data_IF_943124021128
#
_entry.id   IF_943124021128
#
_cell.length_a   1.000
_cell.length_b   1.000
_cell.length_c   1.000
_cell.angle_alpha   90.00
_cell.angle_beta   90.00
_cell.angle_gamma   90.00
#
_symmetry.space_group_name_H-M   'P 1'
#
loop_
_entity.id
_entity.type
_entity.pdbx_description
1 polymer ?
#
# COMPACT_ATOMS: atom_id res chain seq x y z
N UNK A 1 -44.02 1.07 35.99
CA UNK A 1 -43.11 1.63 36.83
C UNK A 1 -42.55 2.64 36.71
N UNK A 2 -42.84 3.50 36.90
CA UNK A 2 -42.48 5.11 36.62
C UNK A 2 -41.01 5.79 37.15
N UNK A 3 -40.20 6.18 36.69
CA UNK A 3 -38.66 6.34 36.89
C UNK A 3 -38.78 7.88 37.64
N UNK A 4 -38.41 7.05 38.85
CA UNK A 4 -37.68 8.49 40.03
C UNK A 4 -37.32 9.31 39.67
N UNK A 5 -37.11 10.52 39.29
CA UNK A 5 -36.28 11.38 38.39
C UNK A 5 -37.20 13.32 38.23
N UNK A 6 -37.19 13.56 38.91
CA UNK A 6 -37.55 15.34 39.46
C UNK A 6 -36.61 15.86 38.15
N UNK A 7 -37.58 16.59 37.67
CA UNK A 7 -37.14 17.62 36.34
C UNK A 7 -36.44 18.95 37.33
N UNK A 8 -35.16 18.63 37.21
CA UNK A 8 -34.02 19.70 37.69
C UNK A 8 -33.99 20.80 36.60
N UNK A 9 -34.14 21.67 37.26
CA UNK A 9 -34.23 23.05 36.67
C UNK A 9 -32.38 23.53 35.92
N UNK A 10 -32.47 23.92 34.72
CA UNK A 10 -31.29 24.06 34.36
C UNK A 10 -30.18 25.08 35.43
N UNK A 11 -30.78 25.27 36.18
CA UNK A 11 -30.10 26.19 37.02
C UNK A 11 -29.99 25.53 38.35
N UNK A 12 -30.29 24.25 38.53
CA UNK A 12 -30.20 23.51 39.74
C UNK A 12 -28.71 22.49 38.73
N UNK A 13 -29.50 21.61 37.29
CA UNK A 13 -27.91 20.95 36.90
C UNK A 13 -26.74 21.72 36.63
N UNK A 14 -26.44 23.51 36.41
CA UNK A 14 -25.45 24.21 36.46
C UNK A 14 -25.26 24.25 37.87
N UNK A 15 -25.54 24.31 38.84
CA UNK A 15 -24.96 24.57 40.40
C UNK A 15 -24.10 23.41 40.82
N UNK A 16 -24.85 22.00 40.68
CA UNK A 16 -24.12 20.74 40.96
C UNK A 16 -23.13 20.27 39.95
N UNK A 17 -23.24 20.70 38.40
CA UNK A 17 -21.99 20.53 37.66
C UNK A 17 -20.60 21.03 37.29
N UNK A 18 -21.39 22.95 38.13
CA UNK A 18 -20.24 23.69 37.86
C UNK A 18 -20.19 24.04 36.04
N UNK A 19 -20.94 23.63 35.25
CA UNK A 19 -21.16 23.81 33.93
C UNK A 19 -21.90 25.62 33.59
N UNK A 20 -21.35 26.29 33.29
CA UNK A 20 -22.45 27.02 32.34
C UNK A 20 -23.59 27.39 32.49
N UNK A 21 -24.40 27.62 33.37
CA UNK A 21 -26.03 27.62 32.68
C UNK A 21 -26.48 27.56 31.24
N UNK A 22 -25.55 28.32 30.49
CA UNK A 22 -25.92 28.72 28.93
C UNK A 22 -25.49 27.44 27.97
N UNK A 23 -24.51 26.47 28.74
CA UNK A 23 -23.88 25.25 28.10
C UNK A 23 -25.10 24.19 28.58
N UNK A 24 -25.73 24.12 29.79
CA UNK A 24 -26.68 23.33 30.14
C UNK A 24 -28.08 23.90 29.53
N UNK A 25 -28.36 24.89 29.19
CA UNK A 25 -29.66 25.40 28.34
C UNK A 25 -29.45 24.11 27.05
N UNK A 26 -28.09 25.23 26.44
CA UNK A 26 -28.00 24.33 25.20
C UNK A 26 -27.60 22.95 24.62
N UNK A 27 -27.73 21.90 25.90
CA UNK A 27 -27.51 20.73 25.87
C UNK A 27 -28.93 20.18 25.38
N UNK A 28 -29.58 20.44 26.94
CA UNK A 28 -31.10 20.47 27.09
C UNK A 28 -32.16 20.44 25.72
N UNK A 29 -31.69 21.47 25.27
CA UNK A 29 -32.02 21.97 23.80
C UNK A 29 -31.49 20.93 22.99
N UNK A 30 -30.32 20.63 22.05
CA UNK A 30 -29.24 19.36 21.86
C UNK A 30 -30.03 18.21 22.02
N UNK A 31 -30.04 17.63 23.17
CA UNK A 31 -31.00 16.12 23.72
C UNK A 31 -32.22 15.95 23.27
N UNK A 32 -33.05 17.51 23.60
CA UNK A 32 -34.45 17.41 23.16
C UNK A 32 -34.53 16.91 21.32
N UNK A 33 -33.63 18.13 20.16
CA UNK A 33 -33.86 18.10 18.89
C UNK A 33 -33.01 16.48 18.27
N UNK A 34 -31.83 16.40 19.01
CA UNK A 34 -30.80 15.10 18.49
C UNK A 34 -30.79 13.41 19.52
N UNK A 35 -31.58 13.67 20.24
CA UNK A 35 -31.91 12.77 21.29
C UNK A 35 -30.84 12.45 21.95
N UNK A 36 -29.23 13.21 21.52
CA UNK A 36 -28.12 12.46 22.34
C UNK A 36 -27.51 13.88 22.31
N UNK A 37 -26.15 13.83 23.33
CA UNK A 37 -25.42 15.54 23.58
C UNK A 37 -24.42 15.13 22.48
N UNK A 38 -23.95 13.61 21.96
CA UNK A 38 -22.78 13.08 20.99
C UNK A 38 -22.63 14.74 20.04
N UNK A 39 -21.19 14.37 19.78
CA UNK A 39 -20.97 15.37 18.22
C UNK A 39 -21.28 14.45 17.31
N UNK A 40 -21.48 15.26 15.88
CA UNK A 40 -22.33 14.71 14.63
C UNK A 40 -21.19 13.09 14.46
N UNK A 41 -21.65 12.41 14.00
CA UNK A 41 -20.79 11.08 13.30
C UNK A 41 -19.57 11.73 12.15
N UNK A 42 -18.45 11.18 12.06
CA UNK A 42 -17.60 11.91 10.66
C UNK A 42 -18.27 10.70 9.75
N UNK A 43 -18.58 11.76 8.23
CA UNK A 43 -18.54 11.35 7.00
C UNK A 43 -18.04 10.24 6.37
N UNK A 44 -16.87 10.21 6.76
CA UNK A 44 -15.97 8.90 6.29
C UNK A 44 -15.76 8.03 7.20
N UNK A 45 -16.17 6.81 7.41
CA UNK A 45 -16.27 5.54 8.42
C UNK A 45 -14.90 4.43 8.32
N UNK A 46 -14.66 3.93 9.13
CA UNK A 46 -13.85 2.87 9.25
C UNK A 46 -13.90 2.23 8.39
N UNK A 47 -14.90 1.79 7.66
CA UNK A 47 -14.94 0.95 6.49
C UNK A 47 -14.65 1.59 5.22
N UNK A 48 -14.35 3.21 4.80
CA UNK A 48 -13.79 3.74 4.25
C UNK A 48 -12.42 3.97 4.50
N UNK A 49 -12.11 3.86 5.65
CA UNK A 49 -10.29 3.95 6.01
C UNK A 49 -9.73 2.88 5.24
N UNK A 50 -10.26 1.75 5.33
CA UNK A 50 -10.04 0.30 4.43
C UNK A 50 -9.93 0.67 3.26
N UNK A 51 -11.26 0.90 2.80
CA UNK A 51 -10.68 1.29 1.30
C UNK A 51 -9.78 2.31 1.00
N UNK A 52 -9.53 3.49 1.19
CA UNK A 52 -8.30 4.36 1.17
C UNK A 52 -7.33 4.23 1.67
N UNK A 53 -7.05 3.20 2.59
CA UNK A 53 -5.84 2.54 2.88
C UNK A 53 -5.70 1.27 1.75
N UNK A 54 -6.42 0.41 0.92
CA UNK A 54 -6.17 -0.42 -0.26
C UNK A 54 -5.64 0.75 -1.41
N UNK A 55 -6.45 1.36 -1.65
CA UNK A 55 -6.49 2.37 -2.54
C UNK A 55 -4.60 2.90 -2.65
N UNK A 56 -4.70 3.22 -1.73
CA UNK A 56 -3.32 4.29 -2.04
C UNK A 56 -1.93 2.82 -2.11
N UNK A 57 -2.37 1.44 -1.04
CA UNK A 57 -1.24 0.28 -1.16
C UNK A 57 -1.24 -0.15 -2.62
N UNK A 58 -2.06 0.36 -3.43
CA UNK A 58 -2.02 -0.36 -4.68
C UNK A 58 -1.64 0.82 -5.47
N UNK A 59 -1.82 1.85 -5.15
CA UNK A 59 -0.90 3.16 -6.33
C UNK A 59 -1.03 4.20 -4.76
N UNK A 60 0.45 4.09 -4.55
CA UNK A 60 0.95 5.73 -3.60
C UNK A 60 1.08 6.82 -4.39
N UNK A 61 0.75 7.05 -5.78
CA UNK A 61 1.04 8.12 -6.33
C UNK A 61 -0.60 8.74 -6.53
N UNK A 62 -1.46 8.04 -6.20
CA UNK A 62 -2.92 8.49 -6.46
C UNK A 62 -3.06 9.91 -5.61
N UNK A 63 -3.30 10.54 -6.25
CA UNK A 63 -3.92 12.17 -6.03
C UNK A 63 -4.71 12.07 -5.55
N UNK A 64 -5.44 13.02 -4.41
CA UNK A 64 -6.31 13.07 -3.31
C UNK A 64 -7.77 13.51 -4.29
N UNK A 65 -7.45 14.19 -5.38
CA UNK A 65 -9.19 14.38 -6.03
C UNK A 65 -9.54 13.03 -6.81
N UNK A 66 -8.58 11.89 -7.08
CA UNK A 66 -8.82 10.51 -7.92
C UNK A 66 -9.12 9.74 -6.32
N UNK A 67 -8.75 10.53 -5.13
CA UNK A 67 -9.34 8.79 -3.99
C UNK A 67 -11.10 9.48 -4.02
N UNK A 68 -11.39 11.26 -4.14
CA UNK A 68 -12.18 11.52 -4.01
C UNK A 68 -13.40 10.90 -5.10
N UNK A 69 -12.49 10.91 -6.25
CA UNK A 69 -13.69 10.49 -7.93
C UNK A 69 -14.20 8.70 -7.10
N UNK A 70 -12.92 8.15 -6.14
CA UNK A 70 -13.21 6.82 -6.17
C UNK A 70 -14.10 6.19 -4.85
N UNK A 71 -14.15 7.78 -3.95
CA UNK A 71 -15.01 7.59 -2.70
C UNK A 71 -16.65 8.25 -3.60
N UNK A 72 -16.92 8.63 -4.49
CA UNK A 72 -18.00 8.72 -4.57
C UNK A 72 -18.39 7.27 -5.49
N UNK A 73 -17.76 6.87 -7.03
CA UNK A 73 -18.13 6.04 -7.49
C UNK A 73 -18.26 4.53 -6.67
N UNK A 74 -17.05 3.91 -5.73
CA UNK A 74 -17.44 3.09 -5.33
C UNK A 74 -18.31 2.59 -4.27
N UNK A 75 -18.16 3.85 -3.50
CA UNK A 75 -18.81 4.10 -2.00
C UNK A 75 -20.24 5.04 -1.47
N UNK A 76 -20.79 5.45 -2.75
CA UNK A 76 -21.66 7.26 -3.26
C UNK A 76 -21.50 8.11 -2.07
N UNK A 77 -20.25 8.38 -1.83
CA UNK A 77 -19.48 9.19 -0.77
C UNK A 77 -19.35 9.97 -1.04
N UNK A 78 -20.20 11.50 -1.10
CA UNK A 78 -19.75 12.72 -1.91
C UNK A 78 -18.90 13.51 -0.81
N UNK A 79 -17.45 13.61 -0.65
CA UNK A 79 -16.80 14.33 0.37
C UNK A 79 -15.76 15.34 -0.43
N UNK A 80 -15.01 16.46 0.23
CA UNK A 80 -14.37 17.37 -0.56
C UNK A 80 -12.70 16.54 -0.63
N UNK A 81 -12.19 16.97 -1.26
CA UNK A 81 -10.40 16.37 -1.61
C UNK A 81 -10.02 17.06 -0.07
N UNK A 82 -10.06 18.01 0.72
CA UNK A 82 -9.26 18.73 2.22
C UNK A 82 -10.15 16.93 3.26
N UNK A 83 -11.73 16.76 2.65
CA UNK A 83 -11.94 15.63 3.56
C UNK A 83 -11.26 14.62 3.60
N UNK A 84 -10.77 14.47 2.49
CA UNK A 84 -10.30 13.02 2.13
C UNK A 84 -8.46 12.94 2.78
N UNK A 85 -7.87 14.13 2.67
CA UNK A 85 -6.41 14.73 3.32
C UNK A 85 -6.43 14.90 4.44
N UNK A 86 -7.45 15.64 5.31
CA UNK A 86 -7.70 14.90 6.50
C UNK A 86 -7.72 13.89 7.52
N UNK A 87 -8.28 13.17 6.57
CA UNK A 87 -8.73 11.24 6.72
C UNK A 87 -7.66 10.94 6.86
N UNK A 88 -6.41 10.78 5.77
CA UNK A 88 -5.51 10.52 5.43
C UNK A 88 -4.48 10.89 6.62
N UNK A 89 -4.64 11.82 7.04
CA UNK A 89 -3.40 12.03 8.16
C UNK A 89 -4.10 11.89 9.30
N UNK A 90 -5.67 11.36 9.57
CA UNK A 90 -5.29 10.56 10.93
C UNK A 90 -5.43 9.45 10.46
N UNK A 91 -5.17 8.67 9.29
CA UNK A 91 -4.84 7.37 9.23
C UNK A 91 -3.35 7.11 9.20
N UNK A 92 -2.68 8.36 9.31
CA UNK A 92 -1.13 8.56 9.68
C UNK A 92 -0.40 8.41 8.04
N UNK A 93 -1.18 8.75 7.28
CA UNK A 93 -0.28 8.78 5.86
C UNK A 93 -0.04 10.62 5.51
N UNK A 94 1.16 10.56 5.09
CA UNK A 94 1.76 11.74 4.82
C UNK A 94 2.17 11.74 3.27
N UNK A 95 1.97 12.46 2.24
CA UNK A 95 2.43 12.81 1.35
C UNK A 95 3.74 13.54 1.01
N UNK A 96 4.86 12.67 0.27
CA UNK A 96 6.20 13.68 0.75
C UNK A 96 6.82 12.96 -1.12
N UNK A 97 7.45 13.55 -1.51
CA UNK A 97 8.31 13.49 -2.46
C UNK A 97 9.59 12.55 -2.60
N UNK A 98 9.70 10.93 -3.11
CA UNK A 98 10.55 10.51 -2.61
C UNK A 98 12.28 10.40 -2.93
N UNK A 99 13.19 10.10 -1.94
CA UNK A 99 14.52 10.64 -1.80
C UNK A 99 15.03 10.02 -3.23
N UNK A 100 15.74 11.13 -3.66
CA UNK A 100 16.23 11.19 -5.03
C UNK A 100 17.20 9.75 -4.68
N UNK A 101 16.92 8.70 -5.57
CA UNK A 101 18.05 7.66 -5.70
C UNK A 101 18.26 7.29 -7.10
N UNK A 102 19.37 6.96 -7.45
CA UNK A 102 19.28 6.26 -8.91
C UNK A 102 18.93 5.45 -8.87
N UNK A 103 18.65 4.64 -10.27
CA UNK A 103 17.68 3.52 -10.40
C UNK A 103 18.78 2.24 -11.04
N UNK A 104 19.38 1.67 -9.90
CA UNK A 104 20.13 0.99 -9.82
C UNK A 104 19.65 -0.87 -10.41
N UNK A 105 19.79 -1.04 -11.59
CA UNK A 105 19.60 -2.58 -12.15
C UNK A 105 20.41 -3.56 -11.14
N UNK A 106 19.67 -4.74 -11.00
CA UNK A 106 20.43 -6.12 -10.54
C UNK A 106 22.39 -5.88 -10.21
N UNK A 107 22.08 -6.13 -12.02
CA UNK A 107 23.65 -6.16 -12.06
C UNK A 107 24.82 -5.02 -11.91
N UNK A 108 23.99 -3.55 -11.71
CA UNK A 108 24.74 -2.59 -11.14
C UNK A 108 25.12 -2.81 -9.62
N UNK A 109 23.76 -3.40 -9.15
CA UNK A 109 24.85 -3.25 -7.44
C UNK A 109 25.24 -4.52 -7.12
N UNK A 110 25.60 -5.57 -7.89
CA UNK A 110 26.24 -6.55 -7.74
C UNK A 110 28.05 -6.31 -8.26
N UNK A 111 27.80 -5.46 -9.42
CA UNK A 111 29.01 -4.81 -9.90
C UNK A 111 29.68 -4.18 -8.38
N UNK A 112 29.12 -2.95 -7.79
CA UNK A 112 29.18 -2.11 -7.04
C UNK A 112 29.60 -2.77 -5.80
N UNK A 113 28.97 -3.86 -5.09
CA UNK A 113 29.36 -5.05 -4.80
C UNK A 113 31.09 -5.28 -4.60
N UNK A 114 30.78 -6.34 -5.73
CA UNK A 114 31.72 -6.89 -6.25
C UNK A 114 33.47 -5.86 -6.62
N UNK A 115 33.17 -4.39 -6.86
CA UNK A 115 33.99 -3.40 -6.72
C UNK A 115 34.31 -3.10 -5.20
N UNK A 116 33.77 -2.87 -4.21
CA UNK A 116 33.79 -2.83 -2.96
C UNK A 116 34.38 -3.52 -2.44
N UNK A 117 34.32 -4.81 -2.69
CA UNK A 117 35.05 -6.17 -2.14
C UNK A 117 36.36 -5.87 -2.50
N UNK A 118 36.85 -5.80 -4.04
CA UNK A 118 38.07 -5.77 -4.41
C UNK A 118 38.96 -4.86 -3.98
N UNK A 119 38.10 -3.42 -3.71
CA UNK A 119 39.16 -2.84 -3.32
C UNK A 119 39.12 -1.74 -1.37
N UNK A 120 38.84 -3.03 -0.87
CA UNK A 120 38.29 -2.59 0.36
C UNK A 120 39.53 -2.60 1.00
N UNK A 121 40.56 -3.16 0.96
CA UNK A 121 42.05 -2.79 2.06
C UNK A 121 43.01 -1.85 0.51
N UNK A 122 42.49 -1.28 -0.38
CA UNK A 122 43.12 -0.56 -1.89
C UNK A 122 44.09 0.83 -0.48
N UNK A 123 44.85 1.48 -0.62
CA UNK A 123 45.67 2.34 -0.12
C UNK A 123 45.41 4.17 -0.94
N UNK A 124 44.42 4.98 -0.60
CA UNK A 124 43.77 5.86 -1.63
C UNK A 124 44.34 7.21 -1.28
N UNK A 125 45.63 7.11 -0.67
CA UNK A 125 46.59 8.02 -0.77
C UNK A 125 47.85 8.51 -1.67
N UNK A 126 47.75 7.98 -2.58
CA UNK A 126 48.12 8.61 -4.31
C UNK A 126 46.89 8.41 -5.51
N UNK A 127 45.56 8.69 -5.19
CA UNK A 127 44.58 8.40 -5.95
C UNK A 127 43.69 9.55 -5.77
N UNK A 128 43.83 10.19 -6.72
CA UNK A 128 42.69 11.25 -7.47
C UNK A 128 41.72 11.13 -7.88
N UNK A 129 40.49 11.26 -6.87
CA UNK A 129 39.23 11.19 -7.92
C UNK A 129 38.40 12.59 -8.21
N UNK A 130 38.29 12.11 -10.14
CA UNK A 130 37.63 13.47 -10.60
C UNK A 130 36.31 12.90 -10.81
N UNK A 131 35.15 13.92 -10.87
CA UNK A 131 33.70 14.02 -11.09
C UNK A 131 33.45 14.87 -12.12
N UNK A 132 32.63 14.61 -13.16
CA UNK A 132 31.76 15.57 -13.84
C UNK A 132 30.17 15.60 -12.83
N UNK A 133 29.54 16.80 -13.05
CA UNK A 133 28.43 17.15 -12.48
C UNK A 133 27.72 17.49 -14.16
N UNK A 134 26.04 17.38 -13.95
CA UNK A 134 25.33 17.45 -15.02
C UNK A 134 24.36 17.98 -14.35
N UNK A 135 23.71 19.22 -14.72
CA UNK A 135 22.46 19.63 -14.31
C UNK A 135 20.98 19.49 -14.80
N UNK A 136 20.36 19.01 -14.18
CA UNK A 136 18.90 18.79 -14.61
C UNK A 136 18.12 20.04 -14.74
N UNK A 137 17.12 19.98 -15.45
CA UNK A 137 16.33 21.18 -16.28
C UNK A 137 15.18 20.67 -15.29
N UNK A 138 14.65 19.32 -14.99
CA UNK A 138 13.42 18.96 -14.58
C UNK A 138 13.02 18.29 -13.30
N UNK A 139 12.89 18.53 -12.57
CA UNK A 139 12.88 18.04 -11.04
C UNK A 139 11.92 16.87 -10.91
N UNK A 140 11.77 16.09 -10.01
CA UNK A 140 10.70 15.19 -9.55
C UNK A 140 9.41 15.76 -8.88
N UNK A 141 8.31 16.03 -9.65
CA UNK A 141 7.39 16.56 -8.76
C UNK A 141 6.10 15.60 -7.58
N UNK A 142 6.19 14.07 -8.14
CA UNK A 142 5.34 13.08 -7.99
C UNK A 142 5.72 13.05 -6.69
N UNK A 143 4.41 12.99 -6.01
CA UNK A 143 4.28 12.99 -4.39
C UNK A 143 3.95 11.47 -4.37
N UNK A 144 4.25 10.71 -3.56
CA UNK A 144 3.65 9.44 -2.64
C UNK A 144 3.48 9.58 -1.32
N UNK A 145 2.09 8.76 -0.73
CA UNK A 145 2.03 8.64 -0.17
C UNK A 145 2.25 7.61 1.09
N UNK A 146 3.14 7.69 2.31
CA UNK A 146 3.51 6.58 2.83
C UNK A 146 2.77 7.23 4.17
N UNK A 147 2.93 5.92 4.85
CA UNK A 147 2.63 5.96 6.96
C UNK A 147 4.18 5.46 6.95
N UNK A 148 4.58 6.42 7.76
CA UNK A 148 5.81 6.95 8.23
C UNK A 148 7.02 5.71 7.50
N UNK A 149 7.44 6.05 6.62
CA UNK A 149 8.30 5.36 6.24
C UNK A 149 9.57 4.86 7.31
N UNK A 150 10.25 6.38 8.27
CA UNK A 150 10.74 6.21 9.23
C UNK A 150 10.24 4.77 10.23
N UNK A 151 8.88 4.00 10.23
CA UNK A 151 8.47 2.94 10.92
C UNK A 151 9.16 1.97 10.58
N UNK A 152 9.14 1.47 9.33
CA UNK A 152 9.70 0.50 8.82
C UNK A 152 11.30 0.55 8.35
N UNK A 153 12.06 1.77 8.53
CA UNK A 153 13.36 2.28 8.89
C UNK A 153 13.80 1.73 9.94
N UNK A 154 13.14 2.03 11.08
CA UNK A 154 13.64 1.73 12.97
C UNK A 154 13.29 0.30 12.94
N UNK A 155 12.24 -0.62 11.91
CA UNK A 155 12.71 -1.86 12.52
C UNK A 155 13.83 -2.35 11.42
N UNK A 156 14.00 -2.02 10.54
CA UNK A 156 14.85 -2.52 9.82
C UNK A 156 16.21 -2.01 10.36
N UNK A 157 16.45 -1.32 11.03
CA UNK A 157 17.77 -0.59 12.14
C UNK A 157 18.07 -1.59 13.46
N UNK A 158 16.47 -1.53 14.13
CA UNK A 158 16.82 -2.97 14.81
C UNK A 158 16.85 -3.97 14.72
N UNK A 159 16.44 -4.67 13.47
CA UNK A 159 16.88 -5.85 12.85
C UNK A 159 18.10 -5.85 12.41
N UNK A 160 18.75 -4.91 11.30
CA UNK A 160 20.19 -4.92 11.27
C UNK A 160 21.01 -4.81 12.54
N UNK A 161 20.75 -4.43 13.51
CA UNK A 161 21.51 -4.67 14.84
C UNK A 161 21.40 -5.86 15.79
N UNK A 162 20.70 -6.86 15.39
CA UNK A 162 20.76 -8.02 15.68
C UNK A 162 19.60 -8.09 16.79
N UNK A 163 18.58 -7.20 16.43
CA UNK A 163 17.63 -7.33 17.70
C UNK A 163 16.69 -8.65 16.93
N UNK A 164 15.94 -9.35 18.19
CA UNK A 164 14.75 -10.34 18.54
C UNK A 164 13.62 -9.39 17.49
N UNK A 165 12.54 -9.80 16.65
CA UNK A 165 11.12 -9.64 16.47
C UNK A 165 10.44 -8.74 17.94
N UNK A 166 10.68 -9.69 18.97
CA UNK A 166 9.83 -9.48 19.81
C UNK A 166 10.66 -7.85 20.74
N UNK A 167 11.78 -7.85 20.92
CA UNK A 167 12.79 -6.74 21.52
C UNK A 167 12.70 -5.18 19.98
N UNK A 168 12.70 -5.63 18.88
CA UNK A 168 12.55 -4.75 18.06
C UNK A 168 10.40 -4.11 18.62
N UNK A 169 9.71 -4.85 18.41
CA UNK A 169 7.90 -4.48 18.70
C UNK A 169 8.07 -4.02 20.12
N UNK A 170 8.77 -4.09 21.27
CA UNK A 170 9.20 -3.32 22.49
C UNK A 170 9.42 -1.90 21.97
N UNK A 171 10.59 -1.72 21.35
CA UNK A 171 10.92 -0.46 21.00
C UNK A 171 10.24 0.34 19.98
N UNK A 172 9.16 0.23 19.22
CA UNK A 172 8.66 0.67 18.50
C UNK A 172 6.62 0.12 18.66
N UNK A 173 6.54 0.26 19.62
CA UNK A 173 4.92 -0.16 20.26
C UNK A 173 4.38 1.13 20.27
N UNK A 174 5.32 2.23 20.65
CA UNK A 174 4.68 3.59 20.90
C UNK A 174 4.45 4.34 19.60
N UNK A 175 4.99 4.15 18.36
CA UNK A 175 4.72 4.33 17.20
C UNK A 175 3.24 3.85 16.60
N UNK A 176 2.69 3.02 17.70
CA UNK A 176 1.67 2.63 16.56
C UNK A 176 2.01 1.21 15.74
N UNK A 177 3.25 0.74 15.80
CA UNK A 177 3.02 -0.64 14.98
C UNK A 177 2.56 -1.97 15.41
N UNK A 178 1.55 -2.81 14.82
CA UNK A 178 1.57 -3.75 15.64
C UNK A 178 2.39 -4.96 16.00
N UNK A 179 2.61 -5.61 16.62
CA UNK A 179 3.47 -6.78 16.97
C UNK A 179 3.78 -7.63 15.45
N UNK A 180 2.28 -7.97 14.46
CA UNK A 180 2.58 -8.64 13.50
C UNK A 180 2.53 -7.81 12.37
N UNK A 181 2.49 -6.29 12.38
CA UNK A 181 3.90 -5.54 11.52
C UNK A 181 5.23 -5.65 11.36
N UNK A 182 5.89 -5.84 12.59
CA UNK A 182 7.15 -5.78 13.20
C UNK A 182 7.19 -7.22 12.35
N UNK A 183 6.53 -8.48 12.65
CA UNK A 183 7.12 -9.97 11.93
C UNK A 183 6.98 -9.66 10.36
N UNK A 184 5.96 -9.06 9.43
CA UNK A 184 5.65 -9.14 8.75
C UNK A 184 6.72 -8.36 7.52
N UNK A 185 7.35 -6.71 8.71
CA UNK A 185 8.33 -6.21 7.81
C UNK A 185 9.77 -7.18 8.21
N UNK A 186 9.97 -7.84 9.51
CA UNK A 186 11.61 -8.71 9.40
C UNK A 186 11.28 -9.43 8.27
N UNK A 187 10.24 -10.66 8.56
CA UNK A 187 9.91 -11.22 7.38
C UNK A 187 10.14 -11.07 5.57
N UNK A 188 9.58 -9.83 5.68
CA UNK A 188 10.26 -9.08 4.31
C UNK A 188 11.80 -8.78 3.98
N UNK A 189 12.16 -8.44 4.86
CA UNK A 189 13.33 -8.16 4.71
C UNK A 189 14.24 -9.03 4.98
N UNK A 190 14.03 -10.81 5.08
CA UNK A 190 14.35 -11.40 5.46
C UNK A 190 14.75 -11.84 3.74
N UNK A 191 13.56 -12.43 2.79
CA UNK A 191 12.69 -12.61 1.85
C UNK A 191 13.32 -11.86 0.72
N UNK A 192 13.57 -10.63 0.96
CA UNK A 192 14.12 -9.68 -0.24
C UNK A 192 14.75 -8.35 -0.11
N UNK A 193 15.01 -8.39 1.12
CA UNK A 193 16.19 -7.27 1.49
C UNK A 193 15.91 -6.09 1.31
N UNK A 194 14.57 -5.83 1.10
CA UNK A 194 13.94 -4.76 1.08
C UNK A 194 13.00 -4.25 2.04
N UNK A 195 12.72 -3.01 2.19
CA UNK A 195 11.53 -2.28 3.06
C UNK A 195 10.27 -2.17 2.15
N UNK A 196 10.54 -2.20 0.63
CA UNK A 196 9.51 -1.48 -0.43
C UNK A 196 8.48 -2.98 -0.20
N UNK A 197 7.27 -2.70 -0.84
CA UNK A 197 6.32 -4.17 -0.87
C UNK A 197 6.29 -4.98 -2.00
N UNK A 198 6.26 -6.00 -1.59
CA UNK A 198 6.28 -7.52 -2.83
C UNK A 198 6.04 -7.09 -4.03
N UNK A 199 5.91 -6.97 -5.01
CA UNK A 199 5.21 -7.09 -6.28
C UNK A 199 4.29 -7.78 -6.11
N UNK A 200 3.01 -7.64 -5.89
CA UNK A 200 1.77 -8.47 -6.41
C UNK A 200 2.15 -10.16 -7.11
N UNK A 201 1.30 -11.22 -6.95
CA UNK A 201 1.52 -11.96 -7.77
C UNK A 201 0.16 -11.89 -8.29
N UNK A 202 0.22 -11.51 -9.18
CA UNK A 202 -1.74 -11.53 -9.74
C UNK A 202 -1.92 -13.12 -9.89
N UNK A 203 -3.58 -12.90 -10.16
CA UNK A 203 -4.20 -14.16 -9.87
C UNK A 203 -3.93 -15.07 -10.72
N UNK A 204 -3.70 -16.00 -10.40
CA UNK A 204 -3.27 -16.93 -11.81
C UNK A 204 -4.28 -17.58 -12.71
N UNK A 205 -3.86 -17.18 -13.76
CA UNK A 205 -4.11 -17.38 -15.05
C UNK A 205 -4.77 -18.15 -15.12
N UNK A 206 -6.37 -18.59 -15.21
CA UNK A 206 -6.80 -19.92 -15.35
C UNK A 206 -6.69 -20.68 -16.70
N UNK A 207 -6.91 -19.73 -17.53
CA UNK A 207 -6.80 -20.55 -19.07
C UNK A 207 -5.48 -20.76 -19.27
N UNK A 208 -4.59 -19.95 -19.06
CA UNK A 208 -2.91 -20.02 -19.64
C UNK A 208 -2.30 -20.44 -17.92
N UNK A 209 -2.49 -21.29 -17.15
CA UNK A 209 -1.66 -22.41 -16.32
C UNK A 209 -0.65 -22.91 -16.74
N UNK A 210 0.76 -22.56 -15.93
CA UNK A 210 1.70 -23.04 -16.58
C UNK A 210 1.78 -24.76 -16.84
N UNK A 211 1.03 -26.06 -15.84
CA UNK A 211 0.75 -26.82 -16.46
C UNK A 211 -0.26 -27.25 -18.01
N UNK A 212 -1.07 -26.51 -18.09
CA UNK A 212 -1.65 -26.36 -18.84
C UNK A 212 -0.34 -26.02 -20.69
N UNK A 213 0.18 -24.82 -19.92
CA UNK A 213 1.00 -24.39 -21.28
C UNK A 213 2.81 -25.31 -21.50
N UNK A 214 2.70 -26.50 -20.55
CA UNK A 214 3.62 -27.27 -20.60
C UNK A 214 2.55 -28.44 -21.52
N UNK A 215 1.41 -28.55 -21.34
CA UNK A 215 1.02 -29.98 -22.19
C UNK A 215 0.74 -29.47 -23.37
N UNK A 216 0.08 -28.29 -23.63
CA UNK A 216 0.30 -27.74 -25.32
C UNK A 216 1.52 -27.71 -25.93
N UNK A 217 2.73 -27.41 -25.36
CA UNK A 217 3.90 -27.24 -25.19
C UNK A 217 4.66 -28.48 -25.84
N UNK A 218 4.05 -30.01 -25.53
CA UNK A 218 4.23 -30.54 -25.59
C UNK A 218 3.72 -31.71 -26.58
N UNK A 219 2.29 -31.15 -26.85
CA UNK A 219 1.38 -31.54 -28.29
C UNK A 219 1.77 -31.06 -29.19
N UNK A 220 2.24 -29.94 -29.39
CA UNK A 220 2.95 -29.43 -30.50
C UNK A 220 4.02 -29.61 -30.81
N UNK A 221 5.02 -30.22 -29.76
CA UNK A 221 6.15 -31.00 -30.02
C UNK A 221 5.47 -32.50 -30.94
N UNK A 222 5.15 -32.79 -30.62
CA UNK A 222 4.45 -34.33 -31.44
C UNK A 222 4.06 -34.08 -32.48
N UNK A 223 3.43 -32.75 -32.88
CA UNK A 223 2.63 -32.70 -34.41
C UNK A 223 2.85 -30.91 -34.68
N UNK A 224 4.01 -30.36 -35.24
CA UNK A 224 3.72 -29.27 -35.84
C UNK A 224 3.14 -28.59 -35.96
N UNK A 225 2.03 -29.32 -37.35
CA UNK A 225 1.39 -28.52 -38.11
C UNK A 225 0.06 -28.66 -37.61
N UNK A 226 -0.24 -28.78 -36.30
CA UNK A 226 -1.25 -29.03 -35.53
C UNK A 226 -2.10 -27.60 -35.83
N UNK A 227 -3.58 -27.38 -36.26
CA UNK A 227 -4.26 -25.97 -36.02
C UNK A 227 -4.37 -25.92 -34.80
N UNK A 228 -4.58 -24.34 -34.49
CA UNK A 228 -4.84 -23.54 -33.42
C UNK A 228 -6.19 -23.81 -32.60
N UNK A 229 -7.11 -24.25 -33.57
CA UNK A 229 -8.65 -24.08 -33.57
C UNK A 229 -8.82 -25.67 -33.52
N UNK A 230 -7.82 -26.93 -33.60
CA UNK A 230 -7.58 -28.01 -33.22
C UNK A 230 -7.33 -28.47 -32.09
N UNK A 231 -6.47 -27.37 -31.37
CA UNK A 231 -5.79 -27.40 -30.01
C UNK A 231 -6.68 -27.13 -28.88
N UNK A 232 -7.21 -25.96 -29.51
CA UNK A 232 -8.17 -25.06 -28.47
C UNK A 232 -9.82 -25.95 -28.29
N UNK A 233 -10.20 -26.98 -29.62
CA UNK A 233 -10.83 -27.76 -29.21
C UNK A 233 -11.06 -29.29 -28.09
N UNK A 234 -9.48 -29.58 -28.45
CA UNK A 234 -8.90 -30.93 -27.34
C UNK A 234 -8.62 -30.15 -26.08
N UNK A 235 -8.39 -28.96 -25.96
CA UNK A 235 -8.17 -28.63 -24.54
C UNK A 235 -9.09 -27.69 -23.98
N UNK A 236 -10.40 -27.85 -24.98
CA UNK A 236 -11.64 -27.17 -24.18
C UNK A 236 -11.38 -25.71 -23.64
N UNK A 237 -10.74 -24.76 -24.49
CA UNK A 237 -10.87 -23.61 -24.46
C UNK A 237 -10.97 -22.38 -25.71
N UNK A 238 -11.36 -21.47 -25.28
CA UNK A 238 -11.53 -20.42 -26.52
C UNK A 238 -10.50 -20.16 -27.38
N UNK A 239 -10.28 -20.49 -28.57
CA UNK A 239 -9.21 -19.94 -29.34
C UNK A 239 -8.56 -18.80 -29.65
N UNK A 240 -9.42 -17.91 -28.88
CA UNK A 240 -8.20 -16.39 -28.84
C UNK A 240 -7.43 -16.73 -27.53
N UNK A 241 -7.99 -17.39 -26.75
CA UNK A 241 -6.63 -18.11 -25.68
C UNK A 241 -6.01 -19.06 -26.02
N UNK A 242 -6.34 -19.81 -26.27
CA UNK A 242 -5.17 -20.44 -27.47
C UNK A 242 -4.59 -19.88 -27.68
N UNK A 243 -4.85 -18.88 -29.04
CA UNK A 243 -3.81 -18.15 -29.58
C UNK A 243 -3.21 -17.55 -28.47
N UNK A 244 -3.34 -16.79 -27.54
CA UNK A 244 -2.78 -16.17 -27.03
C UNK A 244 -1.28 -17.04 -26.12
N UNK A 245 -1.63 -18.25 -25.70
CA UNK A 245 -1.03 -19.49 -25.06
C UNK A 245 0.23 -19.29 -26.25
N UNK A 246 -0.28 -19.60 -27.32
CA UNK A 246 0.72 -19.97 -28.64
C UNK A 246 1.24 -18.57 -28.80
N UNK A 247 1.29 -17.37 -29.08
CA UNK A 247 2.16 -16.35 -29.36
C UNK A 247 2.81 -15.82 -27.99
N UNK A 248 1.85 -15.33 -27.06
CA UNK A 248 2.64 -14.97 -25.88
C UNK A 248 3.13 -15.82 -24.98
N UNK A 249 3.12 -16.81 -25.11
CA UNK A 249 3.68 -17.71 -23.63
C UNK A 249 4.28 -18.32 -24.12
N UNK A 250 4.60 -19.47 -25.70
CA UNK A 250 5.24 -19.77 -26.38
C UNK A 250 6.00 -19.46 -26.81
N UNK A 251 5.81 -18.35 -27.84
CA UNK A 251 6.29 -17.50 -28.65
C UNK A 251 6.03 -18.40 -29.92
N UNK A 252 5.10 -19.02 -30.66
CA UNK A 252 4.68 -19.66 -31.64
C UNK A 252 3.78 -19.20 -32.32
N UNK A 253 4.54 -18.99 -33.73
CA UNK A 253 3.14 -19.16 -34.81
C UNK A 253 2.50 -20.06 -34.98
N UNK A 254 0.85 -20.26 -35.11
CA UNK A 254 0.06 -21.14 -35.24
C UNK A 254 0.07 -21.42 -36.71
N UNK A 255 0.03 -23.13 -36.97
CA UNK A 255 -0.17 -23.00 -38.70
C UNK A 255 -1.40 -22.50 -39.03
N UNK A 256 -1.10 -22.46 -40.36
CA UNK A 256 -2.23 -21.90 -41.17
C UNK A 256 -2.85 -22.97 -41.93
N UNK A 257 -3.92 -23.41 -41.60
CA UNK A 257 -4.86 -23.84 -42.64
C UNK A 257 -5.58 -23.10 -43.30
#
# INVERSE_FOLDING_TARGET
MKSSNGHRSPATIARITKIPIRTVKYNIVKIKNQGTIEDRPRKVTANDDIALDQWIRRNNETKSQELVQKLLHDRDLNVSRWTVQCQLKRMGYKSALPYRTSMLTQKHKEARVQWAIQHKDDDWSRTIFTDETSYQLFRNTIRRWSKNPRDRLIVQKYFQRGLTGGQVFRHVEQLGITRNGVYRIISRLCDTGSIQGRPRTGRPRTCRSKKRIKRIREKIRRNPERSARKLAMNEDIDNRSMRGILKIDLDLKPYKN
#
